data_IF_595234841526
#
_entry.id   IF_595234841526
#
_cell.length_a   1.000
_cell.length_b   1.000
_cell.length_c   1.000
_cell.angle_alpha   90.00
_cell.angle_beta   90.00
_cell.angle_gamma   90.00
#
_symmetry.space_group_name_H-M   'P 1'
#
loop_
_entity.id
_entity.type
_entity.pdbx_description
1 polymer ?
#
# COMPACT_ATOMS: atom_id res chain seq x y z
N UNK A 1 -3.50 -20.86 19.90
CA UNK A 1 -4.20 -20.39 18.90
C UNK A 1 -4.60 -18.90 18.87
N UNK A 2 -3.54 -18.04 17.86
CA UNK A 2 -4.10 -16.77 17.52
C UNK A 2 -3.67 -16.17 16.47
N UNK A 3 -4.86 -15.56 15.95
CA UNK A 3 -4.93 -15.53 14.47
C UNK A 3 -4.73 -13.89 14.57
N UNK A 4 -3.36 -13.34 13.63
CA UNK A 4 -2.98 -11.94 13.25
C UNK A 4 -2.85 -11.80 12.08
N UNK A 5 -3.39 -11.63 10.60
CA UNK A 5 -2.96 -11.27 9.63
C UNK A 5 -2.85 -9.95 9.25
N UNK A 6 -2.33 -9.63 8.55
CA UNK A 6 -1.77 -8.61 7.50
C UNK A 6 -3.22 -7.33 7.67
N UNK A 7 -1.97 -6.34 7.77
CA UNK A 7 -2.73 -4.65 7.63
C UNK A 7 -1.33 -4.00 7.27
N UNK A 8 -1.21 -4.52 5.88
CA UNK A 8 -0.96 -3.63 4.43
C UNK A 8 -1.47 -3.95 3.23
N UNK A 9 -2.48 -3.68 2.67
CA UNK A 9 -3.20 -3.93 1.51
C UNK A 9 -4.41 -2.72 1.36
N UNK A 10 -4.17 -1.23 2.06
CA UNK A 10 -5.32 -0.57 1.52
C UNK A 10 -4.66 0.63 0.80
N UNK A 11 -4.32 0.48 -0.19
CA UNK A 11 -4.10 1.55 -1.41
C UNK A 11 -4.25 1.36 -2.61
N UNK A 12 -5.29 0.49 -2.82
CA UNK A 12 -5.34 0.21 -4.61
C UNK A 12 -6.98 0.21 -4.99
N UNK A 13 -7.82 0.15 -4.09
CA UNK A 13 -9.50 -0.03 -4.39
C UNK A 13 -10.16 1.01 -4.20
N UNK A 14 -9.66 1.97 -4.38
CA UNK A 14 -10.64 3.30 -4.17
C UNK A 14 -11.29 4.58 -5.24
N UNK A 15 -11.20 3.42 -6.23
CA UNK A 15 -11.63 4.63 -7.30
C UNK A 15 -12.86 3.51 -8.61
N UNK A 16 -13.26 2.71 -8.29
CA UNK A 16 -14.75 2.45 -8.69
C UNK A 16 -15.55 1.76 -7.57
N UNK A 17 -16.63 2.41 -7.06
CA UNK A 17 -17.93 2.05 -6.40
C UNK A 17 -18.84 3.11 -6.25
N UNK A 18 -19.32 4.11 -7.00
CA UNK A 18 -20.61 5.03 -6.53
C UNK A 18 -22.02 4.67 -7.28
N UNK A 19 -22.47 3.84 -5.76
CA UNK A 19 -24.25 4.12 -6.78
C UNK A 19 -24.62 3.53 -5.81
N UNK A 20 -25.66 4.11 -4.83
CA UNK A 20 -26.87 3.97 -4.12
C UNK A 20 -27.30 2.56 -3.20
N UNK A 21 -28.36 2.86 -2.35
CA UNK A 21 -28.88 3.49 -2.29
C UNK A 21 -29.69 3.26 -0.59
N UNK A 22 -30.35 4.25 -0.37
CA UNK A 22 -31.63 4.78 0.74
C UNK A 22 -31.96 3.54 1.84
N UNK A 23 -31.58 4.24 3.29
CA UNK A 23 -33.13 4.15 4.48
C UNK A 23 -33.50 2.89 5.15
N UNK A 24 -33.13 2.97 6.42
CA UNK A 24 -34.37 3.18 7.59
C UNK A 24 -33.93 2.91 8.97
N UNK A 25 -34.87 3.84 9.63
CA UNK A 25 -35.22 3.82 11.09
C UNK A 25 -35.99 3.48 11.46
N UNK A 26 -36.30 3.01 12.90
CA UNK A 26 -36.13 3.72 13.97
C UNK A 26 -35.89 2.88 15.40
N UNK A 27 -35.63 3.50 16.20
CA UNK A 27 -35.68 3.65 17.91
C UNK A 27 -35.04 2.76 19.00
N UNK A 28 -34.23 2.63 19.69
CA UNK A 28 -33.90 3.02 20.97
C UNK A 28 -34.00 2.23 21.97
N UNK A 29 -32.73 1.69 23.24
CA UNK A 29 -32.84 1.89 24.43
C UNK A 29 -31.36 1.10 24.61
N UNK A 30 -31.14 1.42 26.10
CA UNK A 30 -29.67 2.58 26.33
C UNK A 30 -28.37 1.80 26.70
N UNK A 31 -27.12 2.28 26.73
CA UNK A 31 -25.55 1.30 26.78
C UNK A 31 -25.58 1.90 27.78
N UNK A 32 -24.27 0.85 27.76
CA UNK A 32 -23.17 0.53 28.96
C UNK A 32 -22.06 1.56 28.64
N UNK A 33 -21.56 2.11 29.31
CA UNK A 33 -19.94 3.01 29.31
C UNK A 33 -19.26 2.20 29.01
N UNK A 34 -18.37 2.59 28.09
CA UNK A 34 -16.98 1.67 27.84
C UNK A 34 -16.19 2.78 28.90
N UNK A 35 -14.74 1.90 29.68
CA UNK A 35 -13.88 2.60 30.15
C UNK A 35 -13.07 3.44 29.28
N UNK A 36 -12.10 4.80 29.78
CA UNK A 36 -12.00 5.84 28.86
C UNK A 36 -10.45 5.02 28.78
N UNK A 37 -9.63 4.87 27.94
CA UNK A 37 -8.47 4.46 27.60
C UNK A 37 -6.80 5.28 28.73
N UNK A 38 -6.87 4.76 29.53
CA UNK A 38 -5.53 5.39 30.26
C UNK A 38 -4.12 5.14 29.55
N UNK A 39 -3.95 6.46 29.05
CA UNK A 39 -2.24 6.39 28.40
C UNK A 39 -1.91 6.77 28.90
N UNK A 40 -1.44 6.75 30.33
CA UNK A 40 -0.40 7.14 31.33
C UNK A 40 1.06 5.58 31.42
N UNK A 41 0.13 4.81 30.77
CA UNK A 41 1.46 3.59 30.62
C UNK A 41 2.34 3.09 29.26
N UNK A 42 2.12 4.97 28.62
CA UNK A 42 3.42 4.78 27.35
C UNK A 42 4.28 5.21 28.04
N UNK A 43 4.82 4.56 28.69
CA UNK A 43 6.26 4.56 28.95
C UNK A 43 7.69 4.59 27.96
N UNK A 44 7.39 5.75 27.38
CA UNK A 44 8.23 6.21 26.05
C UNK A 44 9.87 5.73 26.06
N UNK A 45 10.42 5.77 27.25
CA UNK A 45 11.75 5.20 27.43
C UNK A 45 11.51 3.94 26.98
N UNK A 46 11.07 2.73 27.19
CA UNK A 46 10.47 1.48 27.50
C UNK A 46 10.71 0.82 25.81
N UNK A 47 9.64 1.92 25.32
CA UNK A 47 9.69 1.99 24.08
C UNK A 47 11.16 2.17 23.17
N UNK A 48 11.81 2.89 23.76
CA UNK A 48 12.62 3.33 22.84
C UNK A 48 14.02 2.57 22.93
N UNK A 49 14.35 1.86 24.54
CA UNK A 49 15.32 0.79 24.89
C UNK A 49 14.58 -0.51 23.87
N UNK A 50 13.75 -1.14 23.50
CA UNK A 50 13.36 -1.63 23.09
C UNK A 50 13.65 -1.87 21.02
N UNK A 51 13.61 -0.24 20.83
CA UNK A 51 14.25 -0.49 19.14
C UNK A 51 15.74 -0.08 19.25
N UNK A 52 16.04 0.16 20.85
CA UNK A 52 17.45 0.15 20.49
C UNK A 52 18.02 -1.37 21.01
N UNK A 53 17.94 -2.21 21.96
CA UNK A 53 17.83 -3.19 21.99
C UNK A 53 17.58 -4.53 20.73
N UNK A 54 17.00 -3.93 19.99
CA UNK A 54 16.64 -5.10 18.74
C UNK A 54 18.31 -4.79 17.37
N UNK A 55 19.33 -5.02 18.06
CA UNK A 55 20.47 -5.15 17.63
C UNK A 55 21.33 -6.81 18.48
N UNK A 56 20.90 -7.42 17.90
CA UNK A 56 21.97 -8.97 18.32
C UNK A 56 20.68 -9.91 18.58
N UNK A 57 19.75 -10.37 17.87
CA UNK A 57 20.16 -12.10 17.35
C UNK A 57 19.13 -12.22 16.42
N UNK A 58 20.11 -12.33 15.52
CA UNK A 58 19.55 -12.49 13.71
C UNK A 58 20.25 -13.96 13.33
N UNK A 59 19.15 -15.20 14.08
CA UNK A 59 19.76 -16.54 13.29
C UNK A 59 18.36 -17.09 13.11
N UNK A 60 18.47 -17.89 11.73
CA UNK A 60 17.13 -18.41 10.65
C UNK A 60 16.09 -17.01 10.24
N UNK A 61 16.70 -16.60 8.97
CA UNK A 61 15.81 -16.46 7.69
C UNK A 61 14.80 -15.85 8.16
N UNK A 62 14.79 -14.36 7.94
CA UNK A 62 13.71 -13.59 8.04
C UNK A 62 13.79 -13.26 6.17
N UNK A 63 13.36 -14.37 5.60
CA UNK A 63 13.60 -13.92 3.21
C UNK A 63 13.18 -12.62 3.45
N UNK A 64 14.11 -11.25 3.07
CA UNK A 64 13.21 -10.23 2.76
C UNK A 64 12.38 -10.15 1.59
N UNK A 65 11.50 -9.27 1.03
CA UNK A 65 10.81 -9.38 -0.01
C UNK A 65 11.28 -9.28 -1.34
N UNK A 66 12.49 -8.49 -1.10
CA UNK A 66 13.31 -8.31 -2.48
C UNK A 66 14.30 -9.37 -2.36
N UNK A 67 14.72 -10.42 -1.84
CA UNK A 67 15.19 -11.81 -1.96
C UNK A 67 14.48 -12.87 -2.36
N UNK A 68 13.47 -12.85 -1.73
CA UNK A 68 12.17 -14.00 -2.19
C UNK A 68 12.07 -13.72 -4.00
N UNK A 69 12.04 -12.25 -4.35
CA UNK A 69 11.87 -11.87 -6.06
C UNK A 69 13.13 -12.35 -6.58
N UNK A 70 14.35 -11.99 -6.08
CA UNK A 70 15.80 -12.35 -6.64
C UNK A 70 15.87 -13.43 -6.60
N UNK A 71 15.23 -14.99 -5.56
CA UNK A 71 15.19 -15.78 -6.12
C UNK A 71 14.78 -17.21 -6.80
N UNK A 72 13.24 -16.37 -6.84
CA UNK A 72 11.99 -16.69 -7.16
C UNK A 72 12.94 -16.50 -9.06
N UNK A 73 12.99 -15.02 -9.62
CA UNK A 73 13.21 -14.57 -10.67
C UNK A 73 14.75 -15.05 -11.57
N UNK A 74 15.36 -15.38 -10.33
CA UNK A 74 17.11 -16.25 -10.44
C UNK A 74 17.81 -14.95 -11.17
N UNK A 75 17.59 -13.42 -10.32
CA UNK A 75 18.36 -12.48 -10.59
C UNK A 75 19.87 -12.40 -10.00
N UNK A 76 20.61 -12.05 -11.43
CA UNK A 76 22.19 -12.21 -11.12
C UNK A 76 22.42 -10.82 -10.05
N UNK A 77 23.89 -10.97 -9.44
CA UNK A 77 24.01 -10.08 -8.45
C UNK A 77 23.95 -8.81 -8.77
N UNK A 78 24.40 -8.29 -10.44
CA UNK A 78 23.94 -6.99 -10.43
C UNK A 78 23.12 -6.63 -10.75
N UNK A 79 21.54 -7.43 -11.76
CA UNK A 79 20.37 -7.00 -11.51
C UNK A 79 19.95 -6.94 -9.74
N UNK A 80 20.56 -7.87 -9.19
CA UNK A 80 19.82 -7.34 -7.34
C UNK A 80 20.24 -5.80 -7.29
N UNK A 81 21.50 -5.62 -7.40
CA UNK A 81 21.91 -4.35 -7.13
C UNK A 81 20.98 -2.73 -7.90
N UNK A 82 20.76 -3.22 -9.39
CA UNK A 82 19.97 -2.13 -10.08
C UNK A 82 18.18 -2.14 -9.23
N UNK A 83 18.26 -3.29 -9.29
CA UNK A 83 16.86 -3.56 -8.35
C UNK A 83 16.96 -2.74 -7.55
N UNK A 84 17.49 -2.85 -6.35
CA UNK A 84 17.81 -1.96 -5.23
C UNK A 84 17.97 -0.31 -5.47
N UNK A 85 18.12 -0.15 -6.36
CA UNK A 85 18.68 1.32 -7.03
C UNK A 85 17.48 1.83 -7.41
N UNK A 86 16.58 0.87 -8.35
CA UNK A 86 15.35 1.66 -8.46
C UNK A 86 14.02 1.59 -7.43
N UNK A 87 14.54 0.51 -6.85
CA UNK A 87 13.32 0.58 -5.46
C UNK A 87 13.81 1.88 -4.84
N UNK A 88 14.85 2.74 -4.90
CA UNK A 88 15.25 3.49 -3.70
C UNK A 88 14.82 4.96 -4.71
N UNK A 89 14.74 4.70 -5.77
CA UNK A 89 14.79 5.94 -6.23
C UNK A 89 13.51 6.04 -6.81
N UNK A 90 12.71 4.86 -6.96
CA UNK A 90 11.25 5.10 -7.06
C UNK A 90 10.75 5.67 -5.42
N UNK A 91 10.95 5.36 -4.47
CA UNK A 91 10.77 5.09 -2.88
C UNK A 91 10.84 6.73 -2.81
N UNK A 92 12.44 7.79 -3.63
CA UNK A 92 12.90 9.10 -3.24
C UNK A 92 11.98 10.04 -3.65
N UNK A 93 11.15 9.41 -5.03
CA UNK A 93 10.25 9.83 -5.88
C UNK A 93 8.82 10.46 -5.85
N UNK A 94 8.53 9.13 -5.38
CA UNK A 94 6.98 8.77 -4.76
C UNK A 94 6.25 9.87 -3.51
N UNK A 95 7.81 9.43 -2.21
CA UNK A 95 7.15 10.29 -1.19
C UNK A 95 7.18 11.95 -1.36
N UNK A 96 7.47 12.71 -1.70
CA UNK A 96 7.34 13.87 -1.67
C UNK A 96 5.98 14.32 -2.36
N UNK A 97 5.68 13.71 -3.74
CA UNK A 97 4.57 13.82 -4.47
C UNK A 97 3.34 13.30 -3.47
N UNK A 98 3.47 11.95 -2.53
CA UNK A 98 2.67 12.32 -2.11
C UNK A 98 2.40 12.68 -0.58
N UNK A 99 3.36 13.31 0.08
CA UNK A 99 3.14 14.72 1.00
C UNK A 99 2.36 15.39 0.60
N UNK A 100 2.77 16.28 -0.81
CA UNK A 100 2.07 16.79 -1.47
C UNK A 100 0.48 16.96 -1.53
N UNK A 101 0.25 15.57 -2.18
CA UNK A 101 -1.11 15.29 -2.07
C UNK A 101 -1.93 15.06 -1.17
N UNK A 102 -1.20 14.33 0.39
CA UNK A 102 -1.99 14.60 1.34
C UNK A 102 -2.00 16.24 2.04
N UNK A 103 -1.50 17.18 1.77
CA UNK A 103 -1.73 18.66 1.70
C UNK A 103 -2.75 19.35 1.23
N UNK A 104 -2.54 18.77 0.11
CA UNK A 104 -3.63 19.15 -0.81
C UNK A 104 -5.05 18.43 -0.18
N UNK A 105 -5.31 17.57 0.14
CA UNK A 105 -6.41 16.96 0.39
C UNK A 105 -6.87 17.66 1.59
N UNK A 106 -5.95 17.59 2.35
CA UNK A 106 -6.32 18.16 3.72
C UNK A 106 -6.92 19.84 3.02
N UNK A 107 -6.14 20.42 2.76
CA UNK A 107 -6.96 21.94 1.70
C UNK A 107 -8.23 22.10 1.35
N UNK A 108 -8.76 20.53 0.29
CA UNK A 108 -10.01 20.26 -0.07
C UNK A 108 -11.10 20.43 1.11
N UNK A 109 -10.73 19.05 2.40
CA UNK A 109 -11.20 18.91 3.48
C UNK A 109 -11.82 20.38 4.14
N UNK A 110 -10.78 20.82 4.37
CA UNK A 110 -11.18 22.39 5.07
C UNK A 110 -12.34 23.01 4.50
N UNK A 111 -11.79 23.11 2.85
CA UNK A 111 -12.57 23.74 1.99
C UNK A 111 -13.94 23.73 1.74
N UNK A 112 -14.27 22.52 1.86
CA UNK A 112 -15.37 21.71 1.77
C UNK A 112 -15.95 21.79 2.69
N UNK A 113 -15.47 21.61 3.78
CA UNK A 113 -16.09 21.87 5.47
C UNK A 113 -16.96 23.30 5.49
N UNK A 114 -15.90 24.15 5.18
CA UNK A 114 -16.13 25.95 5.34
C UNK A 114 -17.18 26.50 4.45
N UNK A 115 -18.09 25.63 3.45
CA UNK A 115 -18.91 25.78 2.08
C UNK A 115 -17.73 27.19 1.66
N UNK A 116 -16.48 26.70 1.04
CA UNK A 116 -15.57 27.55 0.68
C UNK A 116 -15.55 28.07 -1.08
N UNK A 117 -15.23 28.45 -1.76
CA UNK A 117 -15.18 28.69 -2.82
C UNK A 117 -15.02 27.76 -4.24
N UNK A 118 -16.18 27.45 -5.22
CA UNK A 118 -16.31 26.55 -5.54
C UNK A 118 -14.89 26.23 -6.97
N UNK A 119 -14.59 27.86 -7.23
CA UNK A 119 -12.99 27.65 -7.92
C UNK A 119 -11.92 26.93 -7.44
N UNK A 120 -11.96 27.25 -6.06
CA UNK A 120 -10.76 27.00 -5.39
C UNK A 120 -10.86 25.34 -5.27
N UNK A 121 -11.80 24.76 -5.10
CA UNK A 121 -12.27 23.67 -4.91
C UNK A 121 -11.87 22.76 -5.93
N UNK A 122 -12.48 23.23 -7.88
CA UNK A 122 -11.57 22.86 -8.55
C UNK A 122 -10.00 22.68 -9.16
N UNK A 123 -9.98 24.05 -8.50
CA UNK A 123 -8.65 23.94 -8.66
C UNK A 123 -7.88 22.97 -7.67
N UNK A 124 -8.03 22.55 -6.73
CA UNK A 124 -7.20 21.75 -5.70
C UNK A 124 -7.59 20.18 -6.41
N UNK A 125 -8.58 19.88 -6.84
CA UNK A 125 -9.05 18.71 -7.55
C UNK A 125 -8.08 18.20 -8.22
N UNK A 126 -7.90 19.22 -9.93
CA UNK A 126 -6.77 19.26 -10.41
C UNK A 126 -5.67 18.86 -10.15
N UNK A 127 -5.17 19.56 -9.22
CA UNK A 127 -3.58 19.63 -9.06
C UNK A 127 -3.70 17.93 -7.97
N UNK A 128 -4.80 17.43 -7.37
CA UNK A 128 -4.44 16.28 -6.84
C UNK A 128 -4.80 15.24 -7.71
N UNK A 129 -5.55 15.15 -9.06
CA UNK A 129 -5.30 14.13 -10.00
C UNK A 129 -4.14 14.60 -10.64
N UNK A 130 -3.21 15.65 -11.01
CA UNK A 130 -2.10 15.78 -11.27
C UNK A 130 -0.86 15.26 -10.86
N UNK A 131 -1.27 14.97 -9.42
CA UNK A 131 -0.10 14.13 -8.38
C UNK A 131 0.03 13.01 -8.62
N UNK A 132 -1.56 12.28 -8.67
CA UNK A 132 -2.15 10.99 -8.78
C UNK A 132 -1.64 10.47 -10.07
N UNK A 133 -1.11 11.38 -11.24
CA UNK A 133 -1.00 10.75 -12.47
C UNK A 133 0.63 10.88 -12.55
N UNK A 134 1.51 11.77 -11.32
CA UNK A 134 2.57 11.86 -11.63
C UNK A 134 2.85 10.29 -10.83
N UNK A 135 2.76 10.23 -9.74
CA UNK A 135 2.64 8.82 -8.79
C UNK A 135 2.82 7.65 -9.89
N UNK A 136 1.68 7.69 -10.53
CA UNK A 136 1.25 6.62 -11.55
C UNK A 136 2.87 6.84 -12.50
N UNK A 137 3.16 7.89 -13.54
CA UNK A 137 3.65 7.65 -14.16
C UNK A 137 5.60 7.16 -13.42
N UNK A 138 5.43 7.80 -12.01
CA UNK A 138 7.00 7.09 -11.49
C UNK A 138 6.78 5.65 -11.24
N UNK A 139 5.63 5.17 -11.31
CA UNK A 139 5.68 3.36 -10.89
C UNK A 139 5.49 2.90 -12.27
N UNK A 140 5.36 3.54 -13.42
CA UNK A 140 5.35 2.89 -15.10
C UNK A 140 6.63 2.70 -15.38
N UNK A 141 7.49 4.06 -14.75
CA UNK A 141 8.72 4.33 -14.84
C UNK A 141 9.71 3.30 -14.41
N UNK A 142 9.26 2.96 -13.05
CA UNK A 142 9.71 1.80 -12.38
C UNK A 142 9.91 0.40 -12.73
N UNK A 143 8.54 0.41 -13.48
CA UNK A 143 7.99 -1.02 -14.01
C UNK A 143 9.26 -1.75 -15.67
N UNK A 144 9.17 0.19 -16.05
CA UNK A 144 9.67 -0.44 -17.40
C UNK A 144 11.13 -0.31 -17.26
N UNK A 145 11.55 0.43 -16.43
CA UNK A 145 13.11 0.31 -16.24
C UNK A 145 13.27 -1.31 -15.60
N UNK A 146 12.56 -1.99 -14.49
CA UNK A 146 12.87 -3.29 -14.00
C UNK A 146 12.77 -4.40 -14.70
N UNK A 147 11.45 -4.55 -16.22
CA UNK A 147 11.42 -5.28 -17.08
C UNK A 147 12.92 -5.11 -17.67
N UNK A 148 13.34 -4.03 -18.20
CA UNK A 148 14.51 -3.93 -19.20
C UNK A 148 16.24 -4.43 -18.67
N UNK A 149 16.00 -4.45 -17.22
CA UNK A 149 17.12 -5.29 -16.58
C UNK A 149 17.28 -6.76 -16.49
N UNK A 150 15.82 -7.25 -17.52
CA UNK A 150 15.54 -9.01 -17.06
C UNK A 150 16.08 -9.74 -18.34
N UNK A 151 16.38 -10.16 -18.11
CA UNK A 151 16.35 -11.41 -19.54
C UNK A 151 14.78 -11.96 -19.77
N UNK A 152 14.79 -12.51 -21.27
CA UNK A 152 13.45 -13.51 -21.61
C UNK A 152 13.21 -13.90 -21.18
N UNK A 153 13.53 -14.75 -20.07
CA UNK A 153 13.21 -16.28 -18.94
C UNK A 153 12.93 -15.72 -18.13
N UNK A 154 13.04 -14.52 -17.20
CA UNK A 154 13.18 -13.94 -15.95
C UNK A 154 12.29 -13.12 -16.52
N UNK A 155 11.81 -12.47 -17.26
CA UNK A 155 10.28 -11.42 -17.81
C UNK A 155 9.09 -12.22 -18.30
N UNK A 156 9.29 -14.08 -18.70
CA UNK A 156 8.23 -14.95 -18.51
C UNK A 156 8.27 -15.49 -16.86
N UNK A 157 8.63 -15.54 -16.24
CA UNK A 157 8.53 -15.92 -14.84
C UNK A 157 7.63 -14.50 -13.77
N UNK A 158 8.22 -13.58 -14.34
CA UNK A 158 7.39 -12.19 -14.02
C UNK A 158 6.02 -11.99 -14.31
N UNK A 159 5.42 -12.67 -15.38
CA UNK A 159 4.44 -12.36 -16.20
C UNK A 159 3.59 -13.95 -15.83
N UNK A 160 4.39 -14.62 -15.07
CA UNK A 160 3.38 -16.23 -14.65
C UNK A 160 2.94 -15.67 -13.36
N UNK A 161 3.64 -14.70 -12.29
CA UNK A 161 3.63 -14.44 -11.27
C UNK A 161 2.59 -13.10 -11.39
N UNK A 162 2.18 -12.28 -12.40
CA UNK A 162 1.21 -11.65 -12.73
C UNK A 162 -0.10 -12.05 -12.83
N UNK A 163 -0.24 -13.26 -13.98
CA UNK A 163 -1.39 -14.02 -14.22
C UNK A 163 -1.88 -14.36 -13.12
N UNK A 164 -0.98 -15.28 -12.22
CA UNK A 164 -1.68 -16.17 -11.16
C UNK A 164 -1.87 -14.99 -9.79
N UNK A 165 -1.65 -13.24 -9.74
CA UNK A 165 -1.98 -12.02 -9.00
C UNK A 165 -3.68 -12.29 -9.57
N UNK A 166 -3.94 -12.18 -10.78
CA UNK A 166 -4.96 -11.70 -11.33
C UNK A 166 -5.78 -13.08 -11.23
N UNK A 167 -5.38 -13.94 -10.86
CA UNK A 167 -6.16 -15.63 -11.03
C UNK A 167 -6.77 -15.44 -9.33
N UNK A 168 -6.12 -15.18 -8.41
CA UNK A 168 -6.38 -15.50 -7.29
C UNK A 168 -7.96 -15.32 -6.62
N UNK A 169 -8.42 -14.51 -7.06
CA UNK A 169 -9.82 -14.15 -6.73
C UNK A 169 -10.84 -15.27 -7.09
N UNK A 170 -10.57 -15.89 -8.56
CA UNK A 170 -11.33 -16.44 -9.41
C UNK A 170 -10.86 -18.09 -8.89
N UNK A 171 -9.54 -18.35 -8.01
CA UNK A 171 -9.16 -19.82 -8.36
C UNK A 171 -10.08 -20.83 -7.13
N UNK A 172 -10.69 -20.03 -5.65
CA UNK A 172 -11.55 -20.21 -4.91
C UNK A 172 -12.89 -21.01 -5.81
N UNK A 173 -13.68 -20.82 -7.11
CA UNK A 173 -14.71 -20.54 -7.65
C UNK A 173 -14.23 -22.23 -8.30
N UNK A 174 -13.24 -22.99 -8.86
CA UNK A 174 -12.83 -23.95 -9.42
C UNK A 174 -12.36 -25.02 -8.56
N UNK A 175 -11.63 -24.93 -7.38
CA UNK A 175 -11.96 -25.96 -6.43
C UNK A 175 -13.23 -27.27 -6.28
N UNK A 176 -14.39 -26.42 -6.10
CA UNK A 176 -15.65 -27.58 -6.05
C UNK A 176 -15.78 -28.23 -7.41
N UNK A 177 -14.96 -28.00 -8.03
CA UNK A 177 -15.94 -28.52 -9.41
C UNK A 177 -14.38 -29.73 -10.03
N UNK A 178 -12.83 -29.72 -9.20
CA UNK A 178 -12.29 -30.28 -9.59
C UNK A 178 -11.06 -30.26 -10.79
N UNK A 179 -11.44 -28.82 -11.48
CA UNK A 179 -10.51 -28.45 -12.23
C UNK A 179 -8.57 -28.53 -12.18
N UNK A 180 -8.24 -28.56 -11.21
CA UNK A 180 -6.86 -28.66 -10.78
C UNK A 180 -6.88 -29.89 -9.67
#
# INVERSE_FOLDING_TARGET
>A
MKKTGIAFALLAILLMSCSQALAQKPAAKPAPVTPTPDFSKLNIEKILQQVQTTKLQANAEETSPLQVVAEFLQLRPGQVSELEQLLQARQSAIVPLFQTAQAKIQQLGILLNTGGNPAQVGVLVIQIHALQQQMGQVQQSFLTHFVAILDVEQVQKLQAVQIAAQLQPILPAFQPIFLF
#
